data_IF_644557253689
#
_entry.id   IF_644557253689
#
_cell.length_a   1.000
_cell.length_b   1.000
_cell.length_c   1.000
_cell.angle_alpha   90.00
_cell.angle_beta   90.00
_cell.angle_gamma   90.00
#
_symmetry.space_group_name_H-M   'P 1'
#
loop_
_entity.id
_entity.type
_entity.pdbx_description
1 polymer ?
#
# COMPACT_ATOMS: atom_id res chain seq x y z
N UNK A 1 44.28 29.00 -70.39
CA UNK A 1 43.95 28.82 -68.89
C UNK A 1 42.70 28.69 -68.20
N UNK A 2 42.65 27.07 -67.45
CA UNK A 2 41.93 26.54 -67.08
C UNK A 2 41.80 26.54 -65.32
N UNK A 3 40.15 27.39 -64.90
CA UNK A 3 39.89 27.42 -63.85
C UNK A 3 39.78 26.07 -62.52
N UNK A 4 40.60 25.92 -61.89
CA UNK A 4 40.59 25.19 -60.85
C UNK A 4 38.93 24.83 -60.42
N UNK A 5 38.38 23.60 -60.44
CA UNK A 5 37.34 23.55 -59.55
C UNK A 5 37.61 22.94 -58.23
N UNK A 6 36.94 23.53 -56.83
CA UNK A 6 36.84 23.06 -55.63
C UNK A 6 35.44 21.69 -55.19
N UNK A 7 36.44 21.23 -54.69
CA UNK A 7 35.15 19.75 -54.03
C UNK A 7 34.32 20.35 -53.13
N UNK A 8 33.06 20.04 -53.29
CA UNK A 8 31.94 20.14 -52.44
C UNK A 8 32.28 19.12 -51.36
N UNK A 9 32.46 19.55 -49.86
CA UNK A 9 32.62 19.14 -48.26
C UNK A 9 30.77 18.58 -48.64
N UNK A 10 30.88 17.24 -48.28
CA UNK A 10 29.36 16.69 -47.54
C UNK A 10 29.75 16.55 -46.00
N UNK A 11 28.88 17.40 -45.79
CA UNK A 11 28.81 17.16 -43.97
C UNK A 11 27.33 16.27 -43.64
N UNK A 12 27.70 15.01 -43.47
CA UNK A 12 27.31 14.23 -42.78
C UNK A 12 26.82 14.78 -41.55
N UNK A 13 25.48 15.36 -41.45
CA UNK A 13 24.98 15.49 -39.95
C UNK A 13 24.48 14.22 -39.20
N UNK A 14 24.89 13.37 -38.08
CA UNK A 14 24.84 12.24 -37.50
C UNK A 14 24.08 12.54 -36.70
N UNK A 15 22.49 12.55 -36.52
CA UNK A 15 21.42 12.50 -36.19
C UNK A 15 21.65 11.49 -34.56
N UNK A 16 21.82 11.79 -34.09
CA UNK A 16 21.64 10.97 -32.86
C UNK A 16 20.07 10.77 -32.20
N UNK A 17 19.64 9.43 -32.17
CA UNK A 17 18.26 9.48 -31.78
C UNK A 17 18.44 8.93 -31.07
N UNK A 18 17.91 9.82 -29.91
CA UNK A 18 17.69 9.19 -28.34
C UNK A 18 16.20 8.45 -28.10
N UNK A 19 16.42 7.48 -28.06
CA UNK A 19 15.43 6.54 -27.69
C UNK A 19 14.84 6.85 -26.09
N UNK A 20 14.12 8.04 -25.43
CA UNK A 20 13.87 7.46 -24.46
C UNK A 20 12.74 6.11 -24.13
N UNK A 21 13.23 5.31 -23.23
CA UNK A 21 12.92 4.33 -22.90
C UNK A 21 11.90 4.67 -21.81
N UNK A 22 10.81 5.07 -21.81
CA UNK A 22 9.51 5.04 -21.18
C UNK A 22 9.39 3.66 -20.23
N UNK A 23 10.06 3.74 -19.49
CA UNK A 23 9.33 2.09 -18.33
C UNK A 23 8.17 2.79 -17.91
N UNK A 24 7.50 1.62 -18.66
CA UNK A 24 5.58 1.92 -18.61
C UNK A 24 5.71 0.99 -17.47
N UNK A 25 5.05 2.01 -16.08
CA UNK A 25 4.24 1.30 -15.04
C UNK A 25 3.83 -0.25 -14.77
N UNK A 26 4.63 -0.63 -14.26
CA UNK A 26 3.86 -2.40 -13.75
C UNK A 26 2.31 -2.06 -13.58
N UNK A 27 1.50 -2.07 -14.89
CA UNK A 27 -0.19 -2.28 -14.07
C UNK A 27 -0.09 -3.95 -13.26
N UNK A 28 -0.90 -3.42 -12.25
CA UNK A 28 -1.47 -4.69 -11.56
C UNK A 28 -1.83 -5.57 -12.92
N UNK A 29 -1.94 -6.64 -12.63
CA UNK A 29 -2.85 -8.00 -13.43
C UNK A 29 -4.12 -8.04 -13.18
N UNK A 30 -5.30 -7.57 -13.48
CA UNK A 30 -6.62 -6.99 -13.28
C UNK A 30 -7.01 -8.24 -12.88
N UNK A 31 -6.93 -9.28 -13.02
CA UNK A 31 -7.87 -10.77 -13.58
C UNK A 31 -6.84 -11.68 -12.33
N UNK A 32 -6.11 -11.40 -11.32
CA UNK A 32 -5.55 -12.25 -10.56
C UNK A 32 -5.99 -12.27 -9.41
N UNK A 33 -6.86 -10.85 -8.71
CA UNK A 33 -7.78 -10.63 -7.72
C UNK A 33 -9.33 -10.58 -7.98
N UNK A 34 -9.95 -10.95 -9.32
CA UNK A 34 -10.86 -10.66 -9.59
C UNK A 34 -11.94 -11.14 -8.68
N UNK A 35 -11.62 -12.49 -8.78
CA UNK A 35 -12.54 -13.20 -7.80
C UNK A 35 -12.71 -12.95 -6.38
N UNK A 36 -11.64 -12.67 -5.61
CA UNK A 36 -11.74 -11.90 -4.50
C UNK A 36 -12.73 -10.46 -4.27
N UNK A 37 -12.13 -9.80 -5.14
CA UNK A 37 -12.92 -8.93 -5.00
C UNK A 37 -14.52 -8.84 -5.56
N UNK A 38 -14.74 -9.51 -6.34
CA UNK A 38 -16.38 -10.05 -6.34
C UNK A 38 -16.84 -10.90 -5.07
N UNK A 39 -15.87 -11.23 -4.71
CA UNK A 39 -17.01 -11.90 -3.39
C UNK A 39 -16.93 -11.25 -2.32
N UNK A 40 -15.82 -9.89 -1.97
CA UNK A 40 -15.91 -8.71 -1.15
C UNK A 40 -16.98 -7.76 -1.47
N UNK A 41 -17.48 -7.96 -3.04
CA UNK A 41 -18.81 -6.39 -2.99
C UNK A 41 -20.21 -7.66 -3.21
N UNK A 42 -19.83 -8.75 -3.29
CA UNK A 42 -21.06 -9.65 -3.48
C UNK A 42 -22.35 -9.25 -2.95
N UNK A 43 -22.21 -8.62 -1.99
CA UNK A 43 -23.38 -8.61 -0.49
C UNK A 43 -23.62 -7.33 -1.08
N UNK A 44 -22.60 -6.27 -1.20
CA UNK A 44 -22.63 -4.69 -1.09
C UNK A 44 -23.87 -3.85 -1.64
N UNK A 45 -24.43 -4.79 -3.53
CA UNK A 45 -25.64 -4.35 -3.51
C UNK A 45 -26.93 -4.25 -3.21
N UNK A 46 -27.36 -5.76 -2.49
CA UNK A 46 -28.23 -5.85 -1.57
C UNK A 46 -28.43 -5.30 -0.15
N UNK A 47 -27.12 -5.41 0.34
CA UNK A 47 -26.69 -4.45 1.84
C UNK A 47 -25.54 -3.72 1.76
N UNK A 48 -25.82 -2.45 1.04
CA UNK A 48 -24.50 -1.28 0.99
C UNK A 48 -23.87 -1.32 2.32
N UNK A 49 -22.77 -1.02 2.16
CA UNK A 49 -22.15 -0.73 3.28
C UNK A 49 -22.03 0.74 3.99
N UNK A 50 -22.18 0.53 5.21
CA UNK A 50 -22.96 1.91 6.18
C UNK A 50 -21.52 3.28 5.70
N UNK A 51 -22.00 4.19 5.19
CA UNK A 51 -21.12 5.58 5.00
C UNK A 51 -20.96 6.06 6.09
N UNK A 52 -19.54 6.83 6.11
CA UNK A 52 -18.70 7.25 7.09
C UNK A 52 -18.21 6.10 7.73
N UNK A 53 -18.37 4.93 7.26
CA UNK A 53 -17.79 3.60 8.16
C UNK A 53 -15.70 3.97 7.93
N UNK A 54 -15.29 3.42 8.87
CA UNK A 54 -13.59 2.90 8.14
C UNK A 54 -13.53 1.65 7.70
N UNK A 55 -12.91 2.12 6.51
CA UNK A 55 -12.58 1.25 5.96
C UNK A 55 -10.93 0.49 5.75
N UNK A 56 -11.04 -0.77 6.18
CA UNK A 56 -9.58 -1.10 6.37
C UNK A 56 -9.03 -1.88 4.80
N UNK A 57 -8.35 -1.95 4.39
CA UNK A 57 -8.11 -2.66 2.47
C UNK A 57 -6.10 -2.84 2.93
N UNK A 58 -6.40 -3.37 2.15
CA UNK A 58 -4.54 -3.77 2.20
C UNK A 58 -4.42 -5.87 1.23
N UNK A 59 -3.63 -6.33 2.26
CA UNK A 59 -3.03 -7.77 1.52
C UNK A 59 -3.65 -8.28 2.99
N UNK A 60 -2.87 -9.64 3.07
CA UNK A 60 -3.27 -11.18 3.65
C UNK A 60 -3.76 -10.64 5.35
N UNK A 61 -2.74 -10.02 5.69
CA UNK A 61 -3.22 -9.39 7.17
C UNK A 61 -4.17 -8.35 7.64
N UNK A 62 -5.03 -7.54 6.74
CA UNK A 62 -6.44 -7.35 6.92
C UNK A 62 -7.30 -7.87 6.78
N UNK A 63 -7.06 -9.16 5.57
CA UNK A 63 -8.04 -9.94 5.44
C UNK A 63 -8.17 -11.14 6.19
N UNK A 64 -7.13 -11.54 6.93
CA UNK A 64 -7.08 -12.73 8.18
C UNK A 64 -7.56 -11.63 9.70
N UNK A 65 -8.01 -10.71 9.50
CA UNK A 65 -8.27 -9.38 10.90
C UNK A 65 -10.02 -10.07 11.18
N UNK A 66 -9.88 -10.98 11.23
CA UNK A 66 -11.24 -11.73 11.23
C UNK A 66 -12.29 -11.21 12.46
N UNK A 67 -11.60 -10.49 13.59
CA UNK A 67 -12.09 -10.09 14.48
C UNK A 67 -12.66 -8.33 14.47
N UNK A 68 -12.00 -7.72 13.49
CA UNK A 68 -11.65 -6.45 13.67
C UNK A 68 -12.76 -5.47 13.89
N UNK A 69 -14.31 -6.26 13.97
CA UNK A 69 -15.23 -5.07 14.37
C UNK A 69 -15.22 -5.40 15.72
N UNK A 70 -15.20 -6.56 16.36
CA UNK A 70 -15.39 -6.64 17.86
C UNK A 70 -13.99 -6.03 18.74
N UNK A 71 -13.07 -5.69 17.74
CA UNK A 71 -11.51 -5.44 18.28
C UNK A 71 -11.79 -4.16 18.17
N UNK A 72 -12.58 -3.11 17.68
CA UNK A 72 -13.23 -1.82 17.38
C UNK A 72 -14.62 -1.37 18.19
N UNK A 73 -15.07 -1.54 19.21
CA UNK A 73 -16.40 -1.68 19.96
C UNK A 73 -17.14 -0.50 19.53
N UNK A 74 -17.88 0.22 18.67
CA UNK A 74 -18.83 1.54 18.50
C UNK A 74 -17.95 1.98 17.12
N UNK A 75 -17.25 1.23 16.57
CA UNK A 75 -16.67 1.94 15.34
C UNK A 75 -17.32 1.12 14.63
N UNK A 76 -17.89 1.53 13.44
CA UNK A 76 -18.52 0.73 12.20
C UNK A 76 -17.17 0.54 11.27
N UNK A 77 -16.87 -0.87 11.32
CA UNK A 77 -15.35 -1.38 10.10
C UNK A 77 -15.98 -2.29 9.01
N UNK A 78 -15.38 -1.86 7.82
CA UNK A 78 -15.06 -2.61 6.32
C UNK A 78 -13.97 -3.68 6.30
N UNK A 79 -14.06 -4.35 6.46
CA UNK A 79 -12.81 -5.01 5.50
C UNK A 79 -12.75 -5.60 4.43
N UNK A 80 -11.71 -4.67 3.63
CA UNK A 80 -11.38 -4.95 2.24
C UNK A 80 -10.12 -6.01 2.30
N UNK A 81 -9.58 -6.60 2.56
CA UNK A 81 -8.20 -7.36 2.75
C UNK A 81 -8.49 -8.13 1.31
N UNK A 82 -7.51 -8.45 0.89
CA UNK A 82 -7.58 -9.34 -0.30
C UNK A 82 -6.10 -10.19 -0.23
N UNK A 83 -5.77 -11.27 -0.26
CA UNK A 83 -4.29 -12.08 0.69
C UNK A 83 -3.67 -12.27 -0.63
N UNK A 84 -1.90 -11.86 -0.01
CA UNK A 84 -1.20 -11.78 -1.60
C UNK A 84 -1.00 -10.48 -2.12
N UNK A 85 -1.91 -9.61 -1.93
CA UNK A 85 -1.75 -8.41 -3.30
C UNK A 85 -0.73 -7.72 -2.24
N UNK A 86 -0.74 -6.72 -3.46
CA UNK A 86 0.54 -5.25 -3.66
C UNK A 86 -0.19 -3.90 -3.18
N UNK A 87 0.76 -3.26 -2.91
CA UNK A 87 -0.08 -1.76 -2.76
C UNK A 87 -0.66 -1.23 -4.40
N UNK A 88 -0.33 -1.32 -5.20
CA UNK A 88 -1.31 -1.45 -6.65
C UNK A 88 -2.04 -1.94 -6.98
N UNK A 89 -2.32 -3.50 -6.34
CA UNK A 89 -3.52 -3.81 -6.43
C UNK A 89 -4.27 -3.12 -5.87
N UNK A 90 -3.75 -2.51 -4.64
CA UNK A 90 -5.12 -1.68 -4.03
C UNK A 90 -5.76 -0.41 -4.54
N UNK A 91 -4.35 0.35 -5.51
CA UNK A 91 -4.45 1.61 -6.21
C UNK A 91 -5.81 0.89 -7.28
N UNK A 92 -4.85 -0.06 -7.92
CA UNK A 92 -6.26 -0.64 -8.89
C UNK A 92 -7.88 -0.69 -8.75
N UNK A 93 -7.76 -1.53 -7.35
CA UNK A 93 -9.68 -1.57 -6.82
C UNK A 93 -9.82 -0.65 -6.37
N UNK A 94 -9.23 0.43 -6.01
CA UNK A 94 -9.99 1.15 -4.87
C UNK A 94 -11.40 2.00 -5.65
N UNK A 95 -11.42 2.04 -6.57
CA UNK A 95 -12.98 2.40 -7.08
C UNK A 95 -14.01 1.17 -6.99
N UNK A 96 -13.70 -0.19 -6.82
CA UNK A 96 -14.34 -1.18 -6.20
C UNK A 96 -15.03 -1.26 -4.79
N UNK A 97 -13.56 -1.35 -4.00
CA UNK A 97 -13.44 -1.55 -2.57
C UNK A 97 -13.63 -0.37 -1.59
N UNK A 98 -13.45 0.84 -1.92
CA UNK A 98 -12.91 1.97 -1.43
C UNK A 98 -13.66 2.75 -1.46
N UNK A 99 -13.51 4.02 -2.56
CA UNK A 99 -13.92 4.41 -2.84
C UNK A 99 -15.62 4.74 -2.81
N UNK A 100 -16.60 3.90 -3.13
CA UNK A 100 -18.18 3.64 -3.27
C UNK A 100 -18.79 3.72 -2.10
N UNK A 101 -17.78 3.55 -0.72
CA UNK A 101 -18.56 3.21 0.71
C UNK A 101 -18.08 4.61 1.24
N UNK A 102 -17.40 5.83 0.31
CA UNK A 102 -17.32 7.56 1.45
C UNK A 102 -16.88 6.78 2.53
N UNK A 103 -15.94 6.70 2.88
CA UNK A 103 -15.31 6.27 4.28
C UNK A 103 -14.96 7.75 5.15
N UNK A 104 -15.40 7.68 6.19
CA UNK A 104 -14.47 8.98 6.90
C UNK A 104 -12.97 8.59 6.74
N UNK A 105 -12.80 7.04 7.64
CA UNK A 105 -11.15 7.46 7.10
C UNK A 105 -10.82 5.65 6.47
N UNK A 106 -9.84 5.87 5.69
CA UNK A 106 -9.49 4.57 5.34
C UNK A 106 -8.19 4.27 5.78
N UNK A 107 -7.46 2.77 6.49
CA UNK A 107 -6.60 2.06 7.00
C UNK A 107 -5.56 1.21 5.59
N UNK A 108 -4.28 1.56 4.99
CA UNK A 108 -4.44 0.69 4.98
C UNK A 108 -3.21 0.01 4.94
N UNK A 109 -3.21 -1.49 4.95
CA UNK A 109 -1.51 -2.10 5.11
C UNK A 109 -1.62 -2.86 4.10
N UNK A 110 -0.42 -2.18 2.99
CA UNK A 110 0.38 -3.43 2.27
C UNK A 110 1.64 -3.20 1.93
N UNK A 111 3.08 -3.72 1.19
CA UNK A 111 3.93 -3.28 0.66
C UNK A 111 5.14 -4.79 1.46
N UNK A 112 4.96 -5.30 1.99
CA UNK A 112 5.44 -6.48 2.29
C UNK A 112 5.54 -7.76 1.27
N UNK A 113 4.14 -8.03 0.56
CA UNK A 113 4.53 -8.08 -0.30
C UNK A 113 5.07 -8.16 -1.82
N UNK A 114 4.99 -6.62 -2.28
CA UNK A 114 5.66 -5.95 -3.00
C UNK A 114 7.35 -6.19 -2.72
N UNK A 115 7.39 -5.98 -1.58
CA UNK A 115 8.96 -5.71 -1.58
C UNK A 115 9.38 -7.30 -1.54
N UNK A 116 8.93 -8.21 -1.52
CA UNK A 116 8.87 -9.36 -1.49
C UNK A 116 8.95 -10.42 -2.67
N UNK A 117 8.39 -9.64 -3.58
CA UNK A 117 8.69 -9.74 -5.01
C UNK A 117 9.84 -9.13 -5.98
N UNK A 118 10.20 -8.05 -4.90
CA UNK A 118 11.39 -7.85 -5.73
C UNK A 118 11.44 -6.90 -5.73
N UNK A 119 10.28 -5.50 -5.86
CA UNK A 119 9.91 -4.20 -6.30
C UNK A 119 10.93 -3.56 -5.32
N UNK A 120 11.37 -2.28 -5.79
CA UNK A 120 12.20 -0.92 -4.57
C UNK A 120 11.67 -0.97 -4.06
N UNK A 121 11.88 -0.60 -2.48
CA UNK A 121 11.36 0.76 -1.51
C UNK A 121 10.85 2.05 -2.37
N UNK A 122 11.42 2.55 -3.31
CA UNK A 122 10.90 3.77 -3.89
C UNK A 122 9.53 3.35 -4.92
N UNK A 123 9.42 2.27 -5.51
CA UNK A 123 8.25 1.52 -6.15
C UNK A 123 7.18 1.71 -5.01
N UNK A 124 7.53 0.79 -4.36
CA UNK A 124 6.38 0.84 -2.87
C UNK A 124 6.03 2.16 -2.48
N UNK A 125 6.72 3.13 -2.06
CA UNK A 125 6.35 4.50 -1.87
C UNK A 125 5.38 5.23 -3.38
N UNK A 126 6.43 4.74 -4.03
CA UNK A 126 5.29 5.72 -5.19
C UNK A 126 3.99 5.12 -5.33
N UNK A 127 3.87 3.66 -5.33
CA UNK A 127 2.16 3.21 -5.38
C UNK A 127 1.73 3.38 -4.09
N UNK A 128 2.04 3.69 -2.93
CA UNK A 128 1.39 4.75 -1.79
C UNK A 128 0.91 5.94 -2.14
N UNK A 129 1.86 6.62 -3.06
CA UNK A 129 1.84 8.11 -3.26
C UNK A 129 0.36 8.01 -4.58
N UNK A 130 0.64 7.00 -5.02
CA UNK A 130 -1.09 6.65 -6.01
C UNK A 130 -2.41 6.21 -5.43
N UNK A 131 -2.11 5.63 -4.24
CA UNK A 131 -3.36 5.03 -3.85
C UNK A 131 -3.54 6.65 -3.50
N UNK A 132 -3.26 7.28 -1.89
CA UNK A 132 -3.45 8.45 -1.54
C UNK A 132 -4.12 9.34 -2.64
N UNK A 133 -3.12 9.93 -3.70
CA UNK A 133 -3.41 10.61 -4.90
C UNK A 133 -5.16 10.24 -5.12
N UNK A 134 -5.52 9.23 -6.28
CA UNK A 134 -6.16 8.76 -6.21
C UNK A 134 -7.38 8.59 -5.20
N UNK A 135 -7.31 8.72 -3.86
CA UNK A 135 -8.37 8.43 -2.83
C UNK A 135 -8.69 10.13 -2.70
N UNK A 136 -7.57 10.92 -2.44
CA UNK A 136 -8.34 12.32 -2.17
C UNK A 136 -8.58 13.03 -3.58
N UNK A 137 -8.45 12.12 -4.70
CA UNK A 137 -9.12 13.33 -6.00
C UNK A 137 -10.16 13.14 -5.79
N UNK A 138 -10.77 11.82 -5.47
CA UNK A 138 -12.59 10.87 -5.69
C UNK A 138 -13.37 11.67 -4.36
N UNK A 139 -12.15 11.46 -2.67
CA UNK A 139 -13.11 11.34 -1.47
C UNK A 139 -12.00 12.91 -0.93
N UNK A 140 -11.92 14.16 -1.14
CA UNK A 140 -11.19 15.15 -0.61
C UNK A 140 -10.90 15.43 1.20
N UNK A 141 -12.13 14.38 1.63
CA UNK A 141 -12.41 14.88 3.61
C UNK A 141 -11.81 13.79 3.84
N UNK A 142 -11.44 12.61 3.18
CA UNK A 142 -11.78 11.06 4.10
C UNK A 142 -9.87 11.14 4.40
N UNK A 143 -9.80 11.13 5.45
CA UNK A 143 -8.42 10.72 6.14
C UNK A 143 -8.04 9.18 5.74
N UNK A 144 -6.28 9.46 5.66
CA UNK A 144 -5.92 8.09 5.37
C UNK A 144 -5.03 6.89 6.59
N UNK A 145 -5.10 6.62 6.98
CA UNK A 145 -3.63 6.03 7.86
C UNK A 145 -2.81 5.10 6.99
N UNK A 146 -1.67 4.83 7.04
CA UNK A 146 -0.60 3.82 6.55
C UNK A 146 -0.18 2.95 7.57
N UNK A 147 -0.31 1.39 8.18
CA UNK A 147 0.33 0.82 8.91
C UNK A 147 1.63 0.67 8.34
N UNK A 148 2.75 0.64 8.99
CA UNK A 148 3.98 0.86 8.98
C UNK A 148 4.26 -1.14 8.66
N UNK A 149 4.46 -1.14 7.05
CA UNK A 149 4.94 -2.44 6.46
C UNK A 149 5.51 -3.75 8.00
N UNK A 150 5.17 -4.27 8.62
CA UNK A 150 6.00 -5.10 9.82
C UNK A 150 6.85 -5.93 9.25
N UNK A 151 7.64 -5.98 10.17
CA UNK A 151 9.19 -6.27 10.10
C UNK A 151 8.96 -7.97 10.77
N UNK A 152 7.95 -8.56 10.12
CA UNK A 152 7.70 -9.82 9.88
C UNK A 152 8.78 -11.33 10.38
N UNK A 153 9.31 -12.20 11.24
CA UNK A 153 10.44 -12.93 11.14
C UNK A 153 10.64 -13.93 10.12
N UNK A 154 9.64 -14.64 9.21
CA UNK A 154 9.92 -14.76 7.89
C UNK A 154 10.26 -14.26 6.40
N UNK A 155 10.54 -12.61 7.06
CA UNK A 155 10.56 -11.60 6.01
C UNK A 155 12.12 -11.06 6.35
N UNK A 156 12.87 -11.41 7.47
CA UNK A 156 13.90 -10.99 8.04
C UNK A 156 15.32 -10.15 7.04
N UNK A 157 15.14 -11.21 5.34
CA UNK A 157 16.00 -10.95 4.71
C UNK A 157 15.62 -9.52 3.60
N UNK A 158 14.72 -9.25 4.25
CA UNK A 158 14.31 -7.83 3.09
C UNK A 158 13.97 -6.83 4.63
N UNK A 159 13.99 -7.05 5.58
CA UNK A 159 13.89 -5.86 6.66
C UNK A 159 14.29 -4.80 6.35
N UNK A 160 15.80 -4.64 5.67
CA UNK A 160 16.29 -3.00 5.35
C UNK A 160 15.13 -2.29 4.40
N UNK A 161 14.83 -3.13 3.33
CA UNK A 161 14.02 -2.43 2.55
C UNK A 161 12.68 -2.08 2.91
N UNK A 162 12.11 -3.14 3.79
CA UNK A 162 10.61 -2.81 4.82
C UNK A 162 11.07 -1.48 5.32
N UNK A 163 12.25 -1.23 6.35
CA UNK A 163 12.48 -0.18 6.86
C UNK A 163 12.76 1.37 6.19
N UNK A 164 13.47 1.10 4.80
CA UNK A 164 13.25 2.09 3.95
C UNK A 164 12.21 2.48 3.33
N UNK A 165 11.25 1.53 3.00
CA UNK A 165 9.71 1.85 2.63
C UNK A 165 9.00 2.54 3.15
N UNK A 166 9.02 2.24 4.71
CA UNK A 166 8.67 2.92 5.97
C UNK A 166 8.76 4.26 6.05
N UNK A 167 10.16 4.64 5.49
CA UNK A 167 10.83 6.10 6.15
C UNK A 167 10.06 6.90 4.84
N UNK A 168 10.17 6.31 3.74
CA UNK A 168 9.60 6.59 2.06
C UNK A 168 8.39 7.46 2.46
N UNK A 169 7.16 6.54 2.56
CA UNK A 169 6.18 6.57 2.89
C UNK A 169 5.43 7.08 4.43
N UNK A 170 6.55 7.76 5.36
CA UNK A 170 6.14 8.52 6.42
C UNK A 170 6.71 9.51 6.03
N UNK A 171 7.46 10.08 4.84
CA UNK A 171 7.89 11.29 4.31
C UNK A 171 6.97 11.74 3.38
N UNK A 172 6.83 11.05 2.47
CA UNK A 172 4.82 11.13 2.04
C UNK A 172 3.60 11.53 2.74
N UNK A 173 3.31 10.95 3.76
CA UNK A 173 2.30 11.04 4.65
C UNK A 173 2.55 12.87 5.14
N UNK A 174 3.62 12.78 5.92
CA UNK A 174 4.05 14.11 6.34
C UNK A 174 3.78 15.46 5.63
N UNK A 175 3.36 15.20 3.76
CA UNK A 175 3.36 16.33 3.06
C UNK A 175 1.87 16.36 3.11
N UNK A 176 0.76 15.71 3.63
CA UNK A 176 -0.51 15.93 4.04
C UNK A 176 -1.21 15.95 5.04
N UNK A 177 -2.02 16.31 5.23
CA UNK A 177 -3.06 16.82 7.21
C UNK A 177 -3.42 15.45 7.25
N UNK A 178 -4.17 15.33 5.95
CA UNK A 178 -5.10 13.82 5.46
C UNK A 178 -4.08 12.84 5.71
N UNK A 179 -3.40 12.24 6.21
CA UNK A 179 -2.13 10.97 5.58
C UNK A 179 -1.54 10.97 7.08
N UNK A 180 -2.03 10.40 7.86
CA UNK A 180 -1.08 9.44 8.73
C UNK A 180 -0.16 8.47 8.62
N UNK A 181 0.86 7.95 8.70
CA UNK A 181 1.87 7.16 9.19
C UNK A 181 2.02 6.77 10.61
N UNK A 182 1.56 5.33 10.74
CA UNK A 182 1.23 5.09 12.02
C UNK A 182 2.16 3.59 12.49
N UNK A 183 3.56 3.73 13.04
CA UNK A 183 3.84 2.88 13.49
C UNK A 183 3.67 1.46 14.17
N UNK A 184 3.86 0.67 13.68
CA UNK A 184 3.12 -0.77 14.25
C UNK A 184 3.85 -1.42 15.11
N UNK A 185 5.69 -0.90 14.55
CA UNK A 185 6.49 -1.95 14.54
C UNK A 185 7.05 -1.69 15.77
N UNK A 186 7.57 -0.75 16.28
CA UNK A 186 7.86 -0.54 17.80
C UNK A 186 7.03 -0.85 19.04
N UNK A 187 6.25 -0.80 18.74
CA UNK A 187 5.04 -1.46 19.91
C UNK A 187 4.98 -2.84 19.87
N UNK A 188 5.44 -3.67 19.04
CA UNK A 188 5.44 -4.95 18.96
C UNK A 188 7.06 -5.15 19.23
N UNK A 189 7.82 -4.81 18.75
CA UNK A 189 9.43 -5.15 19.40
C UNK A 189 9.46 -4.56 20.79
N UNK A 190 8.83 -3.84 21.32
CA UNK A 190 9.11 -3.42 22.56
C UNK A 190 10.96 -2.67 22.64
N UNK A 191 10.90 -2.51 23.90
CA UNK A 191 12.32 -1.79 24.56
C UNK A 191 13.45 -2.73 23.67
N UNK A 192 13.15 -3.63 23.60
CA UNK A 192 14.90 -4.37 22.85
C UNK A 192 14.69 -4.16 21.61
N UNK A 193 14.33 -3.62 20.71
CA UNK A 193 14.26 -3.38 19.18
C UNK A 193 14.31 -4.13 18.32
N UNK A 194 14.60 -4.42 16.87
CA UNK A 194 14.79 -5.53 16.25
C UNK A 194 13.69 -6.20 15.54
N UNK A 195 13.59 -7.14 15.65
CA UNK A 195 12.09 -7.92 14.90
C UNK A 195 11.21 -8.46 15.90
N UNK A 196 10.15 -8.10 16.19
CA UNK A 196 9.07 -8.39 16.43
C UNK A 196 8.64 -9.71 17.16
N UNK A 197 8.65 -10.80 18.15
CA UNK A 197 9.00 -11.87 18.70
C UNK A 197 7.85 -12.44 17.67
N UNK A 198 8.67 -13.59 17.89
CA UNK A 198 7.53 -14.70 17.00
C UNK A 198 6.34 -15.32 17.64
N UNK A 199 6.14 -15.34 18.81
CA UNK A 199 4.80 -15.03 20.04
C UNK A 199 3.81 -14.45 19.26
N UNK A 200 3.93 -13.62 18.64
CA UNK A 200 2.39 -12.44 17.85
C UNK A 200 2.34 -12.70 16.34
N UNK A 201 2.97 -13.68 16.20
CA UNK A 201 2.83 -14.27 14.78
C UNK A 201 2.19 -16.18 14.78
N UNK A 202 1.08 -15.97 13.78
CA UNK A 202 1.05 -17.94 13.72
C UNK A 202 2.34 -18.94 13.36
N UNK A 203 2.04 -19.54 12.62
CA UNK A 203 2.79 -20.80 12.61
C UNK A 203 3.90 -20.19 11.45
N UNK A 204 3.53 -19.56 10.08
CA UNK A 204 4.31 -18.98 8.99
C UNK A 204 4.79 -17.86 9.70
N UNK A 205 5.01 -17.09 10.96
CA UNK A 205 6.18 -16.00 11.20
C UNK A 205 6.07 -14.93 10.26
N UNK A 206 4.82 -14.93 9.54
CA UNK A 206 4.44 -14.02 8.61
C UNK A 206 2.87 -12.92 9.14
N UNK A 207 2.12 -14.05 9.19
CA UNK A 207 0.19 -13.51 10.04
C UNK A 207 0.36 -13.17 11.18
N UNK A 208 -0.23 -12.60 11.58
CA UNK A 208 -0.36 -11.88 13.31
C UNK A 208 -1.50 -13.35 13.52
N UNK A 209 -1.12 -13.45 14.99
CA UNK A 209 -2.27 -14.36 15.96
C UNK A 209 -2.56 -13.19 16.85
N UNK A 210 -3.67 -13.68 17.74
CA UNK A 210 -4.45 -13.08 18.48
C UNK A 210 -3.72 -11.87 18.99
N UNK A 211 -2.46 -12.27 19.62
CA UNK A 211 -1.57 -11.16 20.80
C UNK A 211 -1.02 -10.29 19.83
N UNK A 212 -0.52 -10.62 18.16
CA UNK A 212 0.02 -9.63 17.35
C UNK A 212 -1.30 -8.65 17.01
N UNK A 213 -2.67 -9.15 16.94
CA UNK A 213 -3.70 -7.92 16.55
C UNK A 213 -4.31 -6.88 17.80
N UNK A 214 -3.81 -7.84 18.98
CA UNK A 214 -4.21 -7.05 19.95
C UNK A 214 -3.33 -5.81 19.90
N UNK A 215 -2.17 -5.53 19.71
CA UNK A 215 -0.96 -4.54 19.87
C UNK A 215 -1.85 -3.77 18.54
N UNK A 216 -1.87 -4.24 17.52
CA UNK A 216 -2.61 -3.16 16.44
C UNK A 216 -4.00 -2.72 16.84
N UNK A 217 -4.61 -3.37 17.68
CA UNK A 217 -5.36 -2.77 18.00
C UNK A 217 -5.70 -1.68 18.78
N UNK A 218 -4.59 -1.77 20.13
CA UNK A 218 -3.87 -0.55 20.97
C UNK A 218 -3.74 0.13 20.14
N UNK A 219 -3.07 0.26 19.34
CA UNK A 219 -1.96 1.57 18.49
C UNK A 219 -2.98 2.19 17.60
N UNK A 220 -3.98 1.58 16.89
CA UNK A 220 -5.25 2.01 16.02
C UNK A 220 -6.28 2.98 16.81
N UNK A 221 -6.46 2.64 18.23
CA UNK A 221 -7.73 3.02 18.61
C UNK A 221 -7.83 4.05 18.77
N UNK A 222 -6.74 5.04 19.27
CA UNK A 222 -6.93 6.91 19.53
C UNK A 222 -6.90 7.08 18.15
N UNK A 223 -6.91 6.89 16.62
CA UNK A 223 -6.79 7.27 15.66
C UNK A 223 -8.62 7.05 15.12
N UNK A 224 -8.82 5.77 15.68
CA UNK A 224 -10.57 5.60 14.72
C UNK A 224 -11.54 5.99 15.58
N UNK A 225 -11.75 6.73 16.82
CA UNK A 225 -12.87 7.48 16.97
C UNK A 225 -12.81 9.03 16.23
N UNK A 226 -14.12 9.69 15.88
CA UNK A 226 -13.72 11.11 15.40
C UNK A 226 -13.44 12.30 16.32
#
# INVERSE_FOLDING_TARGET
MRRPTLPRSFIFTLSLLVTLLFASPAFATPDKWAADIDRLTATDAAHPPARNAVVFVGSSSIRLWTTLDQDFPGVTTINRGFGGSELADSVFYADRIVIPYHPRLVVLFAGTNDLWNGKSPEAVAADFKAFRTKLHAALPQTRLIYLSITLAPSRARIHEQMRTANRLIAADCATDPRCQFVDINTPMVGASGGTPPPELFVQDQLHLNRAGYAIWTKVLAPYLHP
#
